data_IF_263650794908
#
_entry.id   IF_263650794908
#
_cell.length_a   1.000
_cell.length_b   1.000
_cell.length_c   1.000
_cell.angle_alpha   90.00
_cell.angle_beta   90.00
_cell.angle_gamma   90.00
#
_symmetry.space_group_name_H-M   'P 1'
#
loop_
_entity.id
_entity.type
_entity.pdbx_description
1 polymer ?
#
# COMPACT_ATOMS: atom_id res chain seq x y z
N UNK A 1 8.81 2.35 76.17
CA UNK A 1 7.88 1.57 76.58
C UNK A 1 7.90 0.47 76.57
N UNK A 2 8.10 -0.05 78.36
CA UNK A 2 8.82 -0.78 79.05
C UNK A 2 7.57 -2.28 78.71
N UNK A 3 7.68 -2.85 77.79
CA UNK A 3 6.57 -4.51 77.63
C UNK A 3 6.41 -5.13 78.87
N UNK A 4 5.54 -4.94 79.98
CA UNK A 4 4.92 -5.91 81.29
C UNK A 4 5.37 -7.60 80.65
N UNK A 5 5.99 -8.22 81.33
CA UNK A 5 6.00 -9.98 81.18
C UNK A 5 5.06 -10.17 82.25
N UNK A 6 5.04 -11.46 81.92
CA UNK A 6 4.00 -12.36 83.01
C UNK A 6 4.39 -11.89 84.83
N UNK A 7 6.01 -12.23 84.79
CA UNK A 7 6.86 -12.04 85.63
C UNK A 7 6.39 -10.59 86.46
N UNK A 8 6.13 -9.81 85.74
CA UNK A 8 6.25 -8.26 86.57
C UNK A 8 5.12 -8.54 87.04
N UNK A 9 3.72 -8.90 86.14
CA UNK A 9 1.96 -8.94 86.51
C UNK A 9 1.85 -9.69 87.74
N UNK A 10 3.51 -11.08 88.21
CA UNK A 10 2.88 -11.94 89.25
C UNK A 10 3.73 -11.05 90.83
N UNK A 11 4.73 -10.26 90.09
CA UNK A 11 5.93 -9.65 91.41
C UNK A 11 5.04 -8.19 91.59
N UNK A 12 4.21 -7.84 91.08
CA UNK A 12 2.89 -6.87 91.25
C UNK A 12 2.44 -6.32 92.52
N UNK A 13 3.28 -5.27 93.33
CA UNK A 13 2.65 -4.77 94.72
C UNK A 13 1.59 -3.31 94.33
N UNK A 14 -0.16 -3.89 94.69
CA UNK A 14 -0.51 -2.53 95.11
C UNK A 14 -0.58 -2.09 96.16
N UNK A 15 -0.22 -0.53 96.72
CA UNK A 15 -0.90 0.53 97.67
C UNK A 15 -2.22 0.54 97.77
N UNK A 16 -2.85 -0.01 99.42
CA UNK A 16 -3.46 -0.04 99.70
C UNK A 16 -4.71 1.39 100.21
N UNK A 17 -5.22 2.00 100.01
CA UNK A 17 -5.96 3.51 100.47
C UNK A 17 -6.93 2.50 101.36
N UNK A 18 -7.07 3.66 102.59
CA UNK A 18 -7.76 3.60 103.43
C UNK A 18 -9.12 4.31 103.50
N UNK A 19 -8.99 5.27 102.71
CA UNK A 19 -9.85 6.36 103.03
C UNK A 19 -11.09 6.64 101.67
N UNK A 20 -11.14 5.72 100.72
CA UNK A 20 -11.90 5.70 100.05
C UNK A 20 -12.37 4.05 99.45
N UNK A 21 -13.74 4.56 98.65
CA UNK A 21 -14.57 3.68 97.59
C UNK A 21 -12.26 2.52 96.76
N UNK A 22 -12.86 1.40 97.35
CA UNK A 22 -11.44 0.54 96.64
C UNK A 22 -11.77 -0.48 95.67
N UNK A 23 -10.89 -0.93 95.08
CA UNK A 23 -11.15 -2.77 94.21
C UNK A 23 -11.28 -3.13 95.44
N UNK A 24 -11.82 -4.38 95.66
CA UNK A 24 -11.85 -5.50 96.29
C UNK A 24 -10.10 -6.43 95.90
N UNK A 25 -9.48 -6.59 96.89
CA UNK A 25 -7.94 -7.38 96.37
C UNK A 25 -8.35 -8.81 96.40
N UNK A 26 -9.33 -9.95 96.23
CA UNK A 26 -9.54 -10.72 95.78
C UNK A 26 -9.91 -10.68 94.09
N UNK A 27 -10.84 -10.11 93.77
CA UNK A 27 -11.25 -9.81 92.46
C UNK A 27 -10.16 -9.32 91.51
N UNK A 28 -9.22 -8.40 91.78
CA UNK A 28 -8.25 -7.97 91.41
C UNK A 28 -6.91 -8.88 91.44
N UNK A 29 -6.73 -9.66 92.11
CA UNK A 29 -6.02 -10.98 92.34
C UNK A 29 -6.09 -12.20 91.45
N UNK A 30 -7.62 -12.05 91.25
CA UNK A 30 -8.34 -12.88 89.93
C UNK A 30 -7.81 -12.63 88.65
N UNK A 31 -8.03 -11.21 88.53
CA UNK A 31 -8.08 -10.74 86.75
C UNK A 31 -7.04 -10.41 86.90
N UNK A 32 -5.81 -10.62 87.82
CA UNK A 32 -3.86 -10.54 87.29
C UNK A 32 -3.66 -11.93 87.46
N UNK A 33 -4.29 -12.59 87.61
CA UNK A 33 -3.73 -13.97 87.62
C UNK A 33 -4.80 -14.66 86.05
N UNK A 34 -5.55 -14.06 85.73
CA UNK A 34 -6.32 -14.04 84.31
C UNK A 34 -5.18 -13.44 83.08
N UNK A 35 -4.45 -12.07 83.41
CA UNK A 35 -3.90 -11.74 82.35
C UNK A 35 -2.59 -12.37 82.41
N UNK A 36 -1.77 -12.69 83.74
CA UNK A 36 -0.64 -13.14 83.61
C UNK A 36 -0.53 -15.05 82.86
N UNK A 37 -2.14 -15.19 82.50
CA UNK A 37 -2.08 -16.95 81.57
C UNK A 37 -1.81 -16.33 80.57
N UNK A 38 -2.96 -15.34 80.24
CA UNK A 38 -2.78 -15.15 78.92
C UNK A 38 -1.52 -14.19 78.33
N UNK A 39 -0.67 -13.46 79.18
CA UNK A 39 0.22 -12.93 78.87
C UNK A 39 1.79 -13.92 78.03
N UNK A 40 1.65 -14.83 79.20
CA UNK A 40 2.15 -15.83 79.12
C UNK A 40 2.29 -16.78 77.98
N UNK A 41 0.30 -17.16 77.72
CA UNK A 41 0.00 -17.66 76.46
C UNK A 41 0.68 -17.10 75.29
N UNK A 42 0.55 -15.62 75.26
CA UNK A 42 0.94 -15.24 74.06
C UNK A 42 2.17 -14.81 73.92
N UNK A 43 3.16 -14.99 74.70
CA UNK A 43 4.56 -14.47 74.90
C UNK A 43 4.59 -16.15 73.88
N UNK A 44 4.20 -17.06 75.02
CA UNK A 44 5.00 -18.62 74.12
C UNK A 44 4.47 -18.68 72.11
N UNK A 45 3.10 -17.91 72.22
CA UNK A 45 2.59 -18.32 71.06
C UNK A 45 3.49 -17.53 69.93
N UNK A 46 4.04 -15.91 70.42
CA UNK A 46 4.99 -15.23 69.94
C UNK A 46 5.89 -15.73 69.52
N UNK A 47 6.82 -16.75 70.61
CA UNK A 47 7.75 -17.84 70.46
C UNK A 47 7.92 -18.65 69.40
N UNK A 48 6.67 -19.23 69.13
CA UNK A 48 6.38 -20.70 68.17
C UNK A 48 6.48 -19.85 66.86
N UNK A 49 6.09 -18.85 66.60
CA UNK A 49 5.86 -17.94 65.84
C UNK A 49 7.36 -17.37 65.01
N UNK A 50 8.21 -17.13 65.59
CA UNK A 50 9.08 -16.41 65.71
C UNK A 50 10.09 -17.90 65.47
N UNK A 51 9.93 -18.82 66.01
CA UNK A 51 10.70 -20.34 65.64
C UNK A 51 10.46 -20.86 64.76
N UNK A 52 9.12 -20.68 64.06
CA UNK A 52 8.71 -21.03 62.71
C UNK A 52 9.73 -20.23 61.94
N UNK A 53 10.36 -21.42 61.61
CA UNK A 53 11.69 -20.98 60.31
C UNK A 53 11.13 -20.17 59.04
N UNK A 54 11.51 -18.70 58.39
CA UNK A 54 11.16 -18.63 57.56
C UNK A 54 10.00 -19.44 56.31
N UNK A 55 9.20 -20.04 56.68
CA UNK A 55 8.25 -20.21 55.45
C UNK A 55 7.37 -19.31 54.41
N UNK A 56 7.50 -18.00 55.95
CA UNK A 56 6.18 -17.08 54.92
C UNK A 56 7.00 -16.29 54.06
N UNK A 57 7.75 -15.08 54.34
CA UNK A 57 8.59 -14.49 53.70
C UNK A 57 9.27 -15.04 52.36
N UNK A 58 10.03 -15.96 52.69
CA UNK A 58 10.80 -16.92 52.00
C UNK A 58 10.23 -17.00 50.60
N UNK A 59 9.18 -18.13 50.53
CA UNK A 59 8.15 -18.38 50.10
C UNK A 59 7.44 -17.37 49.04
N UNK A 60 7.43 -16.16 49.73
CA UNK A 60 6.65 -14.64 49.01
C UNK A 60 7.65 -14.14 48.53
N UNK A 61 9.41 -14.04 48.86
CA UNK A 61 10.16 -13.91 47.89
C UNK A 61 10.48 -14.71 46.72
N UNK A 62 10.41 -16.57 46.96
CA UNK A 62 10.46 -17.00 45.68
C UNK A 62 8.98 -16.91 44.70
N UNK A 63 8.21 -16.69 44.89
CA UNK A 63 6.98 -16.31 44.16
C UNK A 63 7.00 -14.86 43.38
N UNK A 64 7.29 -13.64 44.12
CA UNK A 64 7.67 -12.72 43.36
C UNK A 64 8.99 -12.98 42.35
N UNK A 65 9.64 -13.75 42.82
CA UNK A 65 11.16 -14.11 41.72
C UNK A 65 10.26 -14.72 40.75
N UNK A 66 10.03 -15.75 40.93
CA UNK A 66 9.48 -16.76 39.97
C UNK A 66 8.47 -15.85 38.71
N UNK A 67 7.48 -14.69 39.27
CA UNK A 67 6.64 -13.94 38.93
C UNK A 67 7.67 -12.92 37.48
N UNK A 68 8.66 -12.80 38.47
CA UNK A 68 8.96 -11.57 37.97
C UNK A 68 9.74 -12.32 36.42
N UNK A 69 10.62 -13.48 36.35
CA UNK A 69 11.18 -14.78 35.50
C UNK A 69 9.87 -14.52 34.69
N UNK A 70 8.80 -15.58 35.10
CA UNK A 70 7.66 -15.16 34.20
C UNK A 70 7.10 -14.41 33.35
N UNK A 71 7.17 -12.89 34.11
CA UNK A 71 7.09 -11.94 33.14
C UNK A 71 7.92 -11.16 32.14
N UNK A 72 9.52 -11.43 32.55
CA UNK A 72 10.35 -10.99 32.19
C UNK A 72 10.30 -12.11 30.29
N UNK A 73 10.26 -13.14 30.75
CA UNK A 73 9.99 -14.00 29.89
C UNK A 73 8.90 -13.66 28.74
N UNK A 74 7.51 -13.74 29.21
CA UNK A 74 6.40 -12.85 28.57
C UNK A 74 6.75 -11.87 27.84
N UNK A 75 7.61 -10.74 28.51
CA UNK A 75 8.04 -9.40 27.72
C UNK A 75 8.73 -9.59 26.85
N UNK A 76 9.66 -10.83 26.69
CA UNK A 76 10.97 -11.03 25.55
C UNK A 76 9.85 -11.67 24.16
N UNK A 77 8.79 -12.47 24.89
CA UNK A 77 8.48 -13.29 23.32
C UNK A 77 7.64 -12.40 22.45
N UNK A 78 6.66 -11.54 23.57
CA UNK A 78 5.92 -10.07 22.90
C UNK A 78 6.78 -9.08 22.08
N UNK A 79 8.06 -8.72 22.86
CA UNK A 79 9.08 -7.72 21.74
C UNK A 79 9.45 -8.62 20.50
N UNK A 80 10.20 -10.19 20.66
CA UNK A 80 10.20 -11.23 19.51
C UNK A 80 9.16 -11.28 18.31
N UNK A 81 7.56 -11.35 19.07
CA UNK A 81 6.67 -11.08 18.02
C UNK A 81 6.16 -10.07 17.32
N UNK A 82 6.62 -8.83 18.13
CA UNK A 82 6.46 -7.38 17.42
C UNK A 82 7.53 -7.32 16.33
N UNK A 83 8.46 -7.33 16.79
CA UNK A 83 9.33 -7.73 15.66
C UNK A 83 9.44 -8.35 14.00
N UNK A 84 9.08 -9.34 14.40
CA UNK A 84 8.34 -10.36 13.32
C UNK A 84 7.81 -9.98 12.56
N UNK A 85 6.42 -9.28 13.11
CA UNK A 85 5.09 -8.34 12.84
C UNK A 85 5.72 -7.43 11.97
N UNK A 86 6.66 -6.35 12.62
CA UNK A 86 7.34 -5.14 12.00
C UNK A 86 7.70 -5.74 10.83
N UNK A 87 9.16 -6.76 11.09
CA UNK A 87 9.85 -7.01 9.56
C UNK A 87 8.77 -8.04 8.47
N UNK A 88 8.01 -8.56 8.65
CA UNK A 88 7.01 -8.48 7.82
C UNK A 88 6.01 -7.51 6.88
N UNK A 89 5.82 -6.63 7.59
CA UNK A 89 4.91 -5.62 7.22
C UNK A 89 6.36 -4.88 6.10
N UNK A 90 7.56 -4.51 6.69
CA UNK A 90 8.77 -4.02 6.29
C UNK A 90 8.84 -4.61 5.02
N UNK A 91 8.76 -6.04 5.09
CA UNK A 91 9.17 -6.78 3.73
C UNK A 91 7.77 -6.28 2.73
N UNK A 92 6.44 -7.01 3.16
CA UNK A 92 5.76 -6.50 2.07
C UNK A 92 5.29 -5.15 1.60
N UNK A 93 6.19 -4.00 2.18
CA UNK A 93 5.57 -2.82 1.86
C UNK A 93 6.88 -2.46 1.08
N UNK A 94 8.27 -3.12 1.18
CA UNK A 94 9.05 -3.07 -0.26
C UNK A 94 8.68 -3.86 -1.29
N UNK A 95 7.87 -4.51 -0.99
CA UNK A 95 7.61 -5.34 -2.53
C UNK A 95 6.41 -4.96 -2.89
N UNK A 96 5.61 -4.37 -2.35
CA UNK A 96 4.63 -3.06 -2.96
C UNK A 96 5.34 -1.93 -3.45
N UNK A 97 6.52 -1.32 -2.89
CA UNK A 97 7.01 0.07 -3.65
C UNK A 97 7.69 -0.56 -4.53
N UNK A 98 8.15 -1.60 -4.88
CA UNK A 98 9.21 -2.21 -6.37
C UNK A 98 7.93 -2.13 -6.82
N UNK A 99 6.90 -3.45 -6.74
CA UNK A 99 5.82 -3.47 -7.64
C UNK A 99 5.26 -2.10 -8.54
N UNK A 100 5.29 -1.32 -7.33
CA UNK A 100 4.17 -0.11 -7.92
C UNK A 100 5.76 0.61 -8.61
N UNK A 101 6.78 0.48 -8.55
CA UNK A 101 7.81 1.35 -9.48
C UNK A 101 7.70 0.56 -10.57
N UNK A 102 7.62 -0.50 -10.64
CA UNK A 102 7.80 -1.38 -11.80
C UNK A 102 6.73 -0.87 -12.79
N UNK A 103 5.25 -0.93 -12.67
CA UNK A 103 3.98 -0.47 -13.14
C UNK A 103 4.38 0.87 -13.75
N UNK A 104 4.49 1.85 -12.62
CA UNK A 104 4.84 2.68 -13.02
C UNK A 104 5.92 3.28 -14.23
N UNK A 105 7.08 2.42 -14.16
CA UNK A 105 7.90 2.70 -15.11
C UNK A 105 7.61 1.75 -16.74
N UNK A 106 6.73 0.80 -16.62
CA UNK A 106 6.23 0.29 -17.82
C UNK A 106 4.80 1.06 -18.26
N UNK A 107 4.21 2.01 -17.24
CA UNK A 107 3.16 2.62 -17.74
C UNK A 107 3.87 4.00 -18.49
N UNK A 108 4.91 4.57 -17.98
CA UNK A 108 5.91 5.51 -18.61
C UNK A 108 6.57 5.40 -19.80
N UNK A 109 6.87 4.31 -20.12
CA UNK A 109 7.19 3.59 -21.01
C UNK A 109 6.76 3.62 -22.03
N UNK A 110 5.45 2.47 -21.89
CA UNK A 110 4.13 2.81 -22.70
C UNK A 110 3.68 4.53 -23.34
N UNK A 111 3.28 5.14 -22.57
CA UNK A 111 2.95 6.83 -22.93
C UNK A 111 4.32 7.17 -23.96
N UNK A 112 5.65 7.08 -23.53
CA UNK A 112 6.56 7.80 -24.63
C UNK A 112 6.85 7.02 -26.00
N UNK A 113 6.36 5.62 -26.00
CA UNK A 113 6.09 5.22 -27.18
C UNK A 113 5.32 5.23 -28.12
N UNK A 114 3.80 5.62 -27.29
CA UNK A 114 2.66 5.86 -28.02
C UNK A 114 3.09 7.93 -28.40
N UNK A 115 3.75 8.21 -27.35
CA UNK A 115 3.66 9.81 -27.92
C UNK A 115 4.50 9.71 -29.20
N UNK A 116 5.94 8.89 -29.30
CA UNK A 116 6.90 9.16 -30.41
C UNK A 116 5.76 8.16 -31.06
N UNK A 117 5.44 7.21 -31.78
CA UNK A 117 4.69 7.08 -32.56
C UNK A 117 3.41 8.05 -33.46
N UNK A 118 2.92 8.50 -32.06
CA UNK A 118 2.20 9.73 -32.51
C UNK A 118 2.60 10.91 -33.21
N UNK A 119 3.54 11.44 -32.53
CA UNK A 119 4.69 12.37 -33.52
C UNK A 119 4.55 12.29 -34.77
N UNK A 120 5.29 10.68 -34.82
CA UNK A 120 6.09 9.88 -36.32
C UNK A 120 4.63 10.09 -37.06
N UNK A 121 3.52 9.65 -36.66
CA UNK A 121 2.37 9.46 -37.73
C UNK A 121 1.97 11.69 -38.11
N UNK A 122 2.02 11.94 -37.13
CA UNK A 122 1.87 13.76 -37.15
C UNK A 122 2.97 13.45 -38.42
N UNK A 123 4.05 13.83 -38.60
CA UNK A 123 4.93 13.87 -39.59
C UNK A 123 4.65 13.22 -40.77
N UNK A 124 4.85 11.89 -40.71
CA UNK A 124 4.06 11.46 -41.76
C UNK A 124 3.30 11.88 -42.66
N UNK A 125 1.72 12.61 -41.88
CA UNK A 125 0.89 12.98 -42.85
C UNK A 125 1.76 14.80 -43.47
N UNK A 126 2.01 15.14 -42.66
CA UNK A 126 2.52 16.50 -43.32
C UNK A 126 3.32 16.52 -44.48
N UNK A 127 4.62 15.44 -44.35
CA UNK A 127 5.43 15.19 -45.26
C UNK A 127 4.46 14.60 -46.51
N UNK A 128 3.42 13.65 -46.18
CA UNK A 128 2.72 13.12 -47.40
C UNK A 128 1.94 14.34 -47.99
N UNK A 129 1.50 15.47 -47.07
CA UNK A 129 0.66 16.64 -47.78
C UNK A 129 1.40 17.35 -48.28
N UNK A 130 2.94 17.86 -47.76
CA UNK A 130 4.04 18.73 -49.19
C UNK A 130 4.27 18.20 -50.37
N UNK A 131 4.34 16.50 -50.16
CA UNK A 131 4.23 16.16 -51.25
C UNK A 131 3.35 15.63 -52.39
N UNK A 132 2.03 15.64 -52.14
CA UNK A 132 0.44 16.35 -52.72
C UNK A 132 0.92 17.48 -53.23
N UNK A 133 1.07 18.33 -52.54
CA UNK A 133 1.39 20.00 -52.52
C UNK A 133 2.57 20.52 -53.93
N UNK A 134 3.42 19.25 -53.77
CA UNK A 134 4.36 19.85 -55.00
C UNK A 134 4.05 18.89 -56.09
N UNK A 135 3.93 17.74 -56.41
CA UNK A 135 3.18 17.11 -57.41
C UNK A 135 2.17 17.86 -58.35
N UNK A 136 0.91 18.43 -57.19
CA UNK A 136 -0.39 19.63 -58.08
C UNK A 136 0.75 20.64 -58.62
N UNK A 137 1.22 21.09 -57.51
CA UNK A 137 2.01 22.29 -58.36
C UNK A 137 3.19 22.16 -59.74
N UNK A 138 3.45 21.51 -59.46
CA UNK A 138 4.42 20.64 -60.78
C UNK A 138 3.45 20.04 -62.10
N UNK A 139 2.91 19.71 -61.50
CA UNK A 139 1.17 19.49 -62.87
C UNK A 139 1.01 21.04 -63.41
N UNK A 140 0.53 21.22 -62.39
CA UNK A 140 -0.13 22.97 -62.83
C UNK A 140 1.02 23.74 -63.70
N UNK A 141 2.19 24.00 -63.54
CA UNK A 141 3.28 24.16 -63.90
C UNK A 141 3.41 23.54 -65.31
N UNK A 142 3.57 22.15 -65.47
CA UNK A 142 3.12 21.43 -66.97
C UNK A 142 2.14 21.72 -67.52
N UNK A 143 0.93 21.91 -67.50
CA UNK A 143 -0.46 22.76 -67.78
C UNK A 143 -0.07 23.90 -68.69
N UNK A 144 0.66 24.80 -67.49
CA UNK A 144 1.05 26.39 -68.13
C UNK A 144 1.91 26.13 -69.51
N UNK A 145 3.09 25.42 -69.27
CA UNK A 145 3.75 24.91 -70.12
C UNK A 145 3.13 24.43 -71.31
N UNK A 146 2.31 24.01 -70.99
CA UNK A 146 1.22 23.03 -72.27
C UNK A 146 0.59 23.89 -73.64
N UNK A 147 -0.27 24.64 -72.48
CA UNK A 147 -0.98 26.14 -72.65
C UNK A 147 -0.15 27.09 -73.72
N UNK A 148 0.89 27.46 -72.97
CA UNK A 148 1.91 28.52 -73.57
C UNK A 148 2.25 28.25 -74.97
N UNK A 149 2.92 26.42 -75.43
CA UNK A 149 3.04 26.14 -76.55
C UNK A 149 2.43 25.88 -77.46
N UNK A 150 0.91 25.17 -76.92
CA UNK A 150 -0.26 25.68 -77.91
C UNK A 150 -0.69 27.04 -78.36
N UNK A 151 -0.48 28.18 -77.82
CA UNK A 151 -1.10 29.58 -78.14
C UNK A 151 0.31 29.73 -78.92
N UNK A 152 1.58 29.29 -78.98
CA UNK A 152 2.88 29.91 -79.68
C UNK A 152 2.22 28.93 -81.46
N UNK A 153 1.87 27.47 -81.19
CA UNK A 153 2.09 27.02 -82.43
C UNK A 153 0.52 28.01 -83.06
N UNK A 154 -0.80 27.82 -82.31
CA UNK A 154 -1.79 28.59 -82.63
C UNK A 154 -1.40 29.87 -83.62
N UNK A 155 -0.54 30.94 -82.80
CA UNK A 155 -0.25 32.33 -83.66
C UNK A 155 1.16 31.89 -84.79
N UNK A 156 1.65 31.02 -84.72
CA UNK A 156 2.46 30.65 -86.06
C UNK A 156 1.54 29.90 -87.15
N UNK A 157 0.40 29.26 -86.89
CA UNK A 157 -0.78 29.20 -88.12
C UNK A 157 -0.36 29.91 -89.25
N UNK A 158 -0.57 30.23 -90.58
CA UNK A 158 -1.08 30.85 -91.53
C UNK A 158 -2.35 30.58 -91.51
N UNK A 159 -3.22 31.83 -91.78
CA UNK A 159 -4.58 32.74 -91.97
C UNK A 159 -5.15 31.13 -92.80
N UNK A 160 -6.20 30.46 -91.81
CA UNK A 160 -7.39 29.36 -92.65
C UNK A 160 -7.94 30.31 -94.00
N UNK A 161 -7.10 29.89 -95.11
CA UNK A 161 -8.30 30.37 -96.41
C UNK A 161 -9.56 29.10 -95.95
N UNK A 162 -10.52 29.65 -96.00
CA UNK A 162 -12.23 29.13 -96.44
C UNK A 162 -11.66 28.31 -97.50
N UNK A 163 -11.72 26.70 -97.36
CA UNK A 163 -11.88 25.76 -98.33
C UNK A 163 -12.97 25.13 -98.03
N UNK A 164 -14.21 25.11 -99.87
CA UNK A 164 -15.37 24.50 -99.73
C UNK A 164 -15.86 23.63 -99.27
N UNK A 165 -16.74 23.47 -98.17
CA UNK A 165 -17.39 22.16 -97.66
C UNK A 165 -17.45 21.23 -98.77
N UNK A 166 -16.93 20.11 -98.96
CA UNK A 166 -17.72 18.98 -99.81
C UNK A 166 -18.31 18.19 -98.60
N UNK A 167 -19.58 18.08 -98.71
CA UNK A 167 -19.80 16.92 -97.95
C UNK A 167 -19.86 15.49 -97.96
N UNK A 168 -18.53 15.02 -97.13
CA UNK A 168 -18.55 13.42 -97.48
C UNK A 168 -19.60 12.38 -97.01
N UNK A 169 -20.16 12.05 -98.22
CA UNK A 169 -21.45 10.92 -97.54
C UNK A 169 -20.55 10.08 -96.27
N UNK A 170 -21.15 10.04 -95.36
CA UNK A 170 -20.96 8.83 -94.07
C UNK A 170 -21.44 7.03 -94.61
N UNK A 171 -20.50 6.34 -94.57
CA UNK A 171 -21.01 5.04 -94.53
C UNK A 171 -20.19 4.62 -93.36
N UNK A 172 -21.86 4.12 -92.43
CA UNK A 172 -21.30 3.20 -91.34
C UNK A 172 -20.38 2.10 -91.58
N UNK A 173 -19.08 2.22 -91.03
CA UNK A 173 -18.85 0.75 -90.80
C UNK A 173 -19.07 -0.19 -89.38
N UNK A 174 -19.24 -0.95 -89.33
CA UNK A 174 -20.52 -1.82 -88.05
C UNK A 174 -19.24 -1.82 -87.48
N UNK A 175 -19.73 -1.53 -86.21
CA UNK A 175 -19.37 -1.47 -84.40
C UNK A 175 -19.25 -2.47 -83.98
N UNK A 176 -18.09 -3.28 -83.88
CA UNK A 176 -17.80 -4.72 -82.99
C UNK A 176 -17.66 -3.91 -81.58
N UNK A 177 -18.94 -4.47 -80.99
CA UNK A 177 -18.32 -4.31 -79.69
C UNK A 177 -17.90 -5.33 -78.86
N UNK A 178 -16.60 -5.47 -78.46
CA UNK A 178 -15.96 -6.25 -77.26
C UNK A 178 -16.39 -5.45 -76.02
N UNK A 179 -16.57 -6.27 -74.86
CA UNK A 179 -17.41 -5.64 -73.31
C UNK A 179 -15.54 -6.01 -72.78
N UNK A 180 -15.58 -4.63 -72.13
CA UNK A 180 -14.30 -4.29 -71.22
C UNK A 180 -14.49 -5.58 -69.82
N UNK A 181 -13.60 -6.37 -70.10
CA UNK A 181 -13.41 -7.47 -68.77
C UNK A 181 -13.00 -6.86 -67.11
N UNK A 182 -14.03 -6.73 -66.61
CA UNK A 182 -13.83 -6.49 -65.16
C UNK A 182 -12.53 -7.24 -64.58
N UNK A 183 -11.48 -6.24 -64.41
CA UNK A 183 -10.33 -7.14 -63.34
C UNK A 183 -11.50 -6.98 -61.86
N UNK A 184 -11.80 -7.75 -61.03
CA UNK A 184 -12.52 -7.88 -59.68
C UNK A 184 -11.55 -6.76 -58.94
N UNK A 185 -11.78 -5.69 -58.08
CA UNK A 185 -11.08 -5.50 -56.77
C UNK A 185 -11.09 -6.29 -55.97
N UNK A 186 -9.89 -6.76 -55.38
CA UNK A 186 -9.58 -7.60 -54.59
C UNK A 186 -9.60 -6.61 -52.91
N UNK A 187 -10.93 -6.48 -52.74
CA UNK A 187 -10.91 -6.53 -51.31
C UNK A 187 -10.62 -7.06 -50.48
N UNK A 188 -9.28 -6.91 -49.75
CA UNK A 188 -8.74 -7.28 -48.50
C UNK A 188 -9.48 -6.74 -47.15
N UNK A 189 -9.91 -8.12 -46.76
CA UNK A 189 -11.06 -8.22 -45.97
C UNK A 189 -10.21 -8.22 -44.65
N UNK A 190 -9.97 -7.23 -43.07
CA UNK A 190 -9.26 -7.19 -42.14
C UNK A 190 -10.00 -8.64 -41.63
N UNK A 191 -8.60 -9.80 -41.38
CA UNK A 191 -8.53 -11.12 -40.71
C UNK A 191 -9.05 -10.45 -38.95
N UNK A 192 -10.44 -11.11 -38.75
CA UNK A 192 -10.76 -11.16 -37.11
C UNK A 192 -9.62 -12.51 -36.66
N UNK A 193 -8.83 -11.98 -35.49
CA UNK A 193 -8.03 -12.52 -35.06
C UNK A 193 -9.05 -13.24 -33.48
N UNK A 194 -9.40 -14.29 -33.95
CA UNK A 194 -10.21 -15.01 -32.64
C UNK A 194 -9.07 -15.11 -31.62
N UNK A 195 -9.57 -13.91 -30.15
CA UNK A 195 -8.66 -14.31 -29.32
C UNK A 195 -8.97 -15.40 -28.48
N UNK A 196 -9.14 -16.72 -28.53
CA UNK A 196 -9.15 -17.73 -27.32
C UNK A 196 -7.77 -18.16 -27.00
N UNK A 197 -7.30 -17.98 -25.85
CA UNK A 197 -5.91 -18.63 -24.99
C UNK A 197 -6.18 -17.70 -23.18
#
# INVERSE_FOLDING_TARGET
MDVLTPSDVHTKVFATVRLREGYDLGDVDNFLGEVEATLAALYRENEELRARPGSAPESAARIVGLAHETAERAVAAARQEAAGILERARERAAAMEEEARRSASVTLDEADARYREATEAVEAVVRHGARLREGLGDRIDHMRTMLADLEQQHRTLPPLTPSPLTPSRITPSPITHSPPVLVPVQQHAPAAQDTLG
#
